data_IF_951701457707
#
_entry.id   IF_951701457707
#
_cell.length_a   1.000
_cell.length_b   1.000
_cell.length_c   1.000
_cell.angle_alpha   90.00
_cell.angle_beta   90.00
_cell.angle_gamma   90.00
#
_symmetry.space_group_name_H-M   'P 1'
#
loop_
_entity.id
_entity.type
_entity.pdbx_description
1 polymer ?
#
# COMPACT_ATOMS: atom_id res chain seq x y z
N UNK A 1 -34.68 -41.83 21.09
CA UNK A 1 -33.51 -42.83 20.71
C UNK A 1 -32.21 -42.16 19.98
N UNK A 2 -31.06 -42.61 21.13
CA UNK A 2 -29.57 -42.58 20.73
C UNK A 2 -29.08 -42.15 19.69
N UNK A 3 -28.37 -40.64 20.15
CA UNK A 3 -26.74 -41.08 19.97
C UNK A 3 -25.86 -41.56 18.98
N UNK A 4 -24.82 -40.53 18.36
CA UNK A 4 -23.53 -40.19 18.08
C UNK A 4 -22.90 -39.49 17.52
N UNK A 5 -22.26 -38.39 17.98
CA UNK A 5 -20.70 -38.24 18.60
C UNK A 5 -19.49 -38.95 17.36
N UNK A 6 -18.52 -38.75 16.76
CA UNK A 6 -18.03 -37.64 17.18
C UNK A 6 -17.04 -37.50 15.67
N UNK A 7 -15.98 -35.83 15.43
CA UNK A 7 -14.55 -35.90 16.34
C UNK A 7 -13.76 -36.12 15.32
N UNK A 8 -12.76 -35.37 15.13
CA UNK A 8 -11.28 -35.54 14.53
C UNK A 8 -10.86 -34.51 13.65
N UNK A 9 -10.36 -33.41 14.27
CA UNK A 9 -9.16 -32.55 15.24
C UNK A 9 -8.10 -32.73 13.81
N UNK A 10 -7.35 -31.42 13.23
CA UNK A 10 -6.17 -31.25 13.46
C UNK A 10 -4.80 -31.63 12.77
N UNK A 11 -4.70 -30.52 12.39
CA UNK A 11 -2.89 -29.73 12.13
C UNK A 11 -1.89 -30.57 11.38
N UNK A 12 -1.07 -29.47 11.09
CA UNK A 12 0.41 -29.97 10.68
C UNK A 12 0.74 -30.32 9.48
N UNK A 13 1.95 -30.02 8.75
CA UNK A 13 2.91 -28.61 9.31
C UNK A 13 3.73 -28.97 7.94
N UNK A 14 4.49 -27.43 7.72
CA UNK A 14 5.40 -27.22 7.26
C UNK A 14 6.34 -27.90 7.09
N UNK A 15 7.09 -27.62 5.64
CA UNK A 15 8.21 -28.40 4.93
C UNK A 15 9.32 -27.06 4.56
N UNK A 16 10.06 -26.42 4.98
CA UNK A 16 10.75 -25.44 4.62
C UNK A 16 12.18 -25.77 4.38
N UNK A 17 13.14 -25.94 2.87
CA UNK A 17 14.32 -26.42 2.99
C UNK A 17 14.76 -26.82 1.91
N UNK A 18 15.40 -25.10 1.12
CA UNK A 18 17.14 -25.36 1.26
C UNK A 18 17.42 -26.00 0.84
N UNK A 19 18.51 -25.72 -0.26
CA UNK A 19 19.75 -26.43 -0.57
C UNK A 19 19.86 -25.73 -2.29
N UNK A 20 20.90 -24.66 -3.24
CA UNK A 20 21.93 -24.60 -2.78
C UNK A 20 22.66 -25.69 -3.47
N UNK A 21 22.87 -24.78 -5.20
CA UNK A 21 24.67 -25.02 -5.07
C UNK A 21 24.78 -25.65 -6.61
N UNK A 22 25.38 -24.35 -7.29
CA UNK A 22 26.27 -24.66 -8.53
C UNK A 22 26.08 -25.86 -9.61
N UNK A 23 26.12 -25.15 -10.85
CA UNK A 23 27.44 -25.34 -11.93
C UNK A 23 26.75 -24.38 -13.03
N UNK A 24 28.20 -23.67 -13.60
CA UNK A 24 28.41 -23.29 -14.85
C UNK A 24 29.06 -24.14 -16.03
N UNK A 25 29.02 -23.87 -17.08
CA UNK A 25 29.19 -24.52 -17.75
C UNK A 25 30.82 -23.98 -18.64
N UNK A 26 31.55 -24.94 -18.50
CA UNK A 26 33.05 -24.68 -18.92
C UNK A 26 32.94 -24.14 -20.12
N UNK A 27 34.26 -23.26 -20.53
CA UNK A 27 35.06 -22.86 -21.61
C UNK A 27 35.60 -23.58 -23.03
N UNK A 28 35.79 -23.38 -23.92
CA UNK A 28 36.11 -23.88 -25.41
C UNK A 28 36.81 -22.64 -26.42
N UNK A 29 37.81 -22.58 -26.99
CA UNK A 29 38.86 -21.50 -26.68
C UNK A 29 39.04 -20.69 -27.57
N UNK A 30 40.24 -20.03 -27.61
CA UNK A 30 40.22 -18.61 -28.62
C UNK A 30 40.53 -19.26 -30.06
N UNK A 31 40.73 -18.15 -31.08
CA UNK A 31 41.94 -17.75 -31.96
C UNK A 31 42.08 -16.41 -31.68
N UNK A 32 43.39 -16.32 -32.10
CA UNK A 32 44.20 -15.06 -31.34
C UNK A 32 43.87 -13.98 -33.31
N UNK A 33 43.71 -12.99 -33.14
CA UNK A 33 43.82 -11.95 -34.45
C UNK A 33 44.80 -10.28 -33.80
N UNK A 34 45.79 -10.36 -34.25
CA UNK A 34 46.37 -9.15 -33.69
C UNK A 34 45.94 -7.56 -34.74
N UNK A 35 45.65 -6.74 -34.69
CA UNK A 35 46.44 -5.57 -34.90
C UNK A 35 45.23 -4.52 -34.31
N UNK A 36 45.74 -3.06 -34.38
CA UNK A 36 45.46 -1.54 -34.56
C UNK A 36 44.44 -1.33 -34.50
N UNK A 37 43.37 -0.59 -33.42
CA UNK A 37 42.54 0.53 -33.09
C UNK A 37 42.93 1.49 -32.42
N UNK A 38 42.89 2.84 -32.74
CA UNK A 38 42.64 4.32 -31.89
C UNK A 38 42.69 4.30 -30.33
N UNK A 39 43.28 5.19 -29.66
CA UNK A 39 42.88 5.72 -28.92
C UNK A 39 41.69 6.23 -28.89
N UNK A 40 40.64 6.18 -28.36
CA UNK A 40 39.50 6.97 -28.23
C UNK A 40 39.06 7.74 -26.81
N UNK A 41 39.68 8.46 -26.77
CA UNK A 41 38.96 9.70 -25.58
C UNK A 41 37.86 8.71 -25.12
N UNK A 42 37.89 8.67 -23.79
CA UNK A 42 36.29 7.88 -23.58
C UNK A 42 35.87 9.54 -22.52
N UNK A 43 34.57 9.95 -23.93
CA UNK A 43 33.46 10.99 -23.73
C UNK A 43 33.27 10.55 -22.51
N UNK A 44 33.00 11.18 -21.45
CA UNK A 44 32.15 10.77 -20.15
C UNK A 44 31.03 10.89 -20.42
N UNK A 45 30.01 9.75 -20.74
CA UNK A 45 28.76 9.66 -20.92
C UNK A 45 28.41 9.78 -19.23
N UNK A 46 28.01 11.00 -18.77
CA UNK A 46 27.19 11.72 -17.73
C UNK A 46 26.21 10.74 -17.77
N UNK A 47 26.03 9.82 -17.09
CA UNK A 47 24.42 8.69 -16.41
C UNK A 47 24.00 9.61 -15.91
N UNK A 48 22.45 10.25 -16.55
CA UNK A 48 21.61 11.00 -15.04
C UNK A 48 21.90 10.24 -13.91
N UNK A 49 21.74 11.19 -12.92
CA UNK A 49 21.52 10.55 -11.36
C UNK A 49 20.05 10.10 -11.51
N UNK A 50 19.96 8.97 -10.66
CA UNK A 50 18.90 8.87 -10.32
C UNK A 50 18.12 9.83 -9.62
N UNK A 51 17.43 10.47 -9.82
CA UNK A 51 16.59 11.43 -9.23
C UNK A 51 16.12 10.19 -7.80
N UNK A 52 16.55 10.97 -6.36
CA UNK A 52 15.98 10.13 -5.88
C UNK A 52 14.55 10.65 -5.23
N UNK A 53 13.79 9.99 -5.29
CA UNK A 53 12.75 10.40 -5.00
C UNK A 53 12.39 10.36 -3.36
N UNK A 54 12.30 11.41 -2.58
CA UNK A 54 12.41 11.46 -1.47
C UNK A 54 11.31 10.48 -0.98
N UNK A 55 11.34 9.04 0.11
CA UNK A 55 10.52 8.44 0.26
C UNK A 55 9.05 9.48 1.35
N UNK A 56 8.11 9.17 0.86
CA UNK A 56 6.67 10.26 1.88
C UNK A 56 7.07 9.49 2.81
N UNK A 57 7.03 10.16 4.18
CA UNK A 57 7.17 9.53 5.66
C UNK A 57 5.09 9.27 5.62
N UNK A 58 5.08 8.12 5.81
CA UNK A 58 3.47 8.13 5.79
C UNK A 58 3.44 7.82 7.77
N UNK A 59 1.99 7.98 7.79
CA UNK A 59 1.81 7.89 9.48
C UNK A 59 0.02 6.91 9.88
N UNK A 60 0.71 5.58 9.88
CA UNK A 60 -1.00 4.93 10.75
C UNK A 60 -1.86 5.48 11.54
N UNK A 61 -2.99 5.42 11.26
CA UNK A 61 -4.56 6.09 12.11
C UNK A 61 -5.31 4.69 12.26
N UNK A 62 -5.61 4.86 13.50
CA UNK A 62 -6.90 3.90 13.76
C UNK A 62 -7.86 4.62 14.25
N UNK A 63 -9.04 4.65 13.66
CA UNK A 63 -10.04 4.61 14.65
C UNK A 63 -11.46 3.64 14.81
N UNK A 64 -12.11 4.18 15.92
CA UNK A 64 -13.03 2.81 16.10
C UNK A 64 -14.65 3.81 15.79
N UNK A 65 -15.36 3.75 14.62
CA UNK A 65 -16.90 3.86 14.27
C UNK A 65 -17.54 3.34 14.84
N UNK A 66 -18.49 3.97 15.36
CA UNK A 66 -19.81 2.94 15.69
C UNK A 66 -20.78 2.02 14.13
N UNK A 67 -21.42 1.34 15.01
CA UNK A 67 -22.15 0.50 13.46
C UNK A 67 -23.04 1.42 12.58
N UNK A 68 -23.38 2.47 12.95
CA UNK A 68 -24.22 3.19 12.08
C UNK A 68 -23.04 4.16 11.08
N UNK A 69 -22.62 4.78 11.97
CA UNK A 69 -21.61 5.60 11.48
C UNK A 69 -20.57 4.63 10.56
N UNK A 70 -20.23 3.87 10.63
CA UNK A 70 -19.79 2.70 9.60
C UNK A 70 -20.67 2.28 8.40
N UNK A 71 -22.14 2.44 8.80
CA UNK A 71 -23.16 2.27 7.69
C UNK A 71 -23.03 3.29 6.84
N UNK A 72 -23.16 4.15 6.98
CA UNK A 72 -23.19 5.54 6.90
C UNK A 72 -21.62 6.13 5.42
N UNK A 73 -20.77 6.01 6.18
CA UNK A 73 -19.43 5.80 5.68
C UNK A 73 -20.00 4.67 4.45
N UNK A 74 -19.76 3.72 4.61
CA UNK A 74 -19.94 2.78 3.46
C UNK A 74 -20.85 3.04 2.14
N UNK A 75 -22.03 3.48 2.36
CA UNK A 75 -22.69 4.09 1.58
C UNK A 75 -22.49 5.04 1.09
N UNK A 76 -21.78 6.01 1.47
CA UNK A 76 -20.71 7.56 0.53
C UNK A 76 -19.96 6.82 -0.02
N UNK A 77 -19.29 5.64 0.55
CA UNK A 77 -18.06 5.26 -0.78
C UNK A 77 -18.53 4.25 -1.28
N UNK A 78 -19.81 3.76 -1.53
CA UNK A 78 -20.45 3.35 -2.29
C UNK A 78 -21.22 4.45 -3.58
N UNK A 79 -21.87 5.23 -3.17
CA UNK A 79 -22.46 6.58 -3.64
C UNK A 79 -21.09 7.25 -4.95
N UNK A 80 -19.62 7.28 -4.27
CA UNK A 80 -18.84 8.04 -4.82
C UNK A 80 -18.68 7.00 -6.14
N UNK A 81 -18.33 5.42 -5.81
CA UNK A 81 -18.27 4.62 -6.79
C UNK A 81 -18.81 4.99 -7.84
N UNK A 82 -19.99 4.78 -7.81
CA UNK A 82 -21.02 4.67 -9.00
C UNK A 82 -20.89 5.98 -9.85
N UNK A 83 -21.22 7.31 -8.85
CA UNK A 83 -20.67 8.23 -9.48
C UNK A 83 -19.38 8.42 -10.67
N UNK A 84 -18.29 8.06 -9.76
CA UNK A 84 -17.00 8.42 -10.12
C UNK A 84 -16.61 7.41 -11.38
N UNK A 85 -17.61 6.32 -11.63
CA UNK A 85 -17.15 5.27 -12.58
C UNK A 85 -16.05 4.27 -11.87
N UNK A 86 -15.38 4.38 -10.77
CA UNK A 86 -13.79 4.04 -10.96
C UNK A 86 -13.95 3.25 -9.52
N UNK A 87 -12.80 2.55 -8.71
CA UNK A 87 -12.67 2.41 -7.73
C UNK A 87 -12.21 3.57 -6.58
N UNK A 88 -13.14 3.38 -5.61
CA UNK A 88 -12.82 4.45 -4.36
C UNK A 88 -12.46 3.70 -3.18
N UNK A 89 -11.96 3.84 -2.43
CA UNK A 89 -11.43 3.21 -1.44
C UNK A 89 -12.02 3.85 0.09
N UNK A 90 -11.91 3.18 1.22
CA UNK A 90 -13.20 4.58 2.39
C UNK A 90 -11.36 5.39 2.30
N UNK A 91 -10.40 5.26 2.49
CA UNK A 91 -9.27 5.87 2.65
C UNK A 91 -9.18 6.93 1.75
N UNK A 92 -9.69 6.88 0.89
CA UNK A 92 -9.73 7.57 -0.32
C UNK A 92 -11.22 8.85 -0.08
N UNK A 93 -12.35 8.18 0.77
CA UNK A 93 -12.84 9.36 1.12
C UNK A 93 -13.00 10.30 2.59
N UNK A 94 -12.36 9.35 3.22
CA UNK A 94 -11.66 10.33 4.23
C UNK A 94 -10.44 11.10 4.19
N UNK A 95 -9.68 10.91 3.04
CA UNK A 95 -8.89 12.02 2.68
C UNK A 95 -9.64 13.15 2.05
N UNK A 96 -10.61 13.35 1.18
CA UNK A 96 -11.54 13.97 0.75
C UNK A 96 -11.80 14.69 1.55
N UNK A 97 -12.57 14.26 2.43
CA UNK A 97 -13.26 15.09 3.76
C UNK A 97 -12.45 15.84 4.46
N UNK A 98 -10.99 15.29 4.80
CA UNK A 98 -9.78 15.87 5.69
C UNK A 98 -9.29 17.53 4.68
N UNK A 99 -9.23 16.92 3.33
CA UNK A 99 -8.58 17.85 2.59
C UNK A 99 -9.94 19.10 2.35
N UNK A 100 -11.09 19.01 1.97
CA UNK A 100 -12.39 19.67 1.90
C UNK A 100 -12.50 20.75 3.67
N UNK A 101 -12.09 19.68 4.54
CA UNK A 101 -12.46 20.67 6.00
C UNK A 101 -11.32 21.37 5.83
N UNK A 102 -9.98 21.00 5.64
CA UNK A 102 -8.88 21.39 5.47
C UNK A 102 -8.88 22.80 4.63
N UNK A 103 -9.80 23.10 3.64
CA UNK A 103 -9.85 24.15 2.38
C UNK A 103 -10.78 24.69 2.70
N UNK A 104 -11.90 24.61 3.24
CA UNK A 104 -13.05 25.33 3.22
C UNK A 104 -13.34 25.82 4.99
N UNK A 105 -13.06 26.94 5.50
CA UNK A 105 -13.61 27.40 6.71
C UNK A 105 -14.70 27.09 7.51
N UNK A 106 -15.99 27.43 6.04
CA UNK A 106 -17.21 26.85 6.78
C UNK A 106 -17.15 25.94 7.71
N UNK A 107 -17.06 24.72 6.44
CA UNK A 107 -16.87 23.16 7.08
C UNK A 107 -16.09 22.95 8.08
N UNK A 108 -14.38 24.01 8.12
CA UNK A 108 -13.98 23.61 9.80
C UNK A 108 -14.92 23.89 10.68
N UNK A 109 -15.74 24.84 10.65
CA UNK A 109 -16.55 25.48 11.41
C UNK A 109 -17.60 24.50 12.21
N UNK A 110 -18.38 23.96 11.00
CA UNK A 110 -19.07 23.31 11.73
C UNK A 110 -18.81 21.84 11.76
N UNK A 111 -17.26 21.29 11.45
CA UNK A 111 -17.12 20.03 11.97
C UNK A 111 -16.47 20.28 13.42
N UNK A 112 -16.19 21.66 13.94
CA UNK A 112 -16.03 21.68 15.11
C UNK A 112 -17.33 21.47 16.25
N UNK A 113 -17.89 22.71 15.79
CA UNK A 113 -19.63 22.57 16.36
C UNK A 113 -19.74 21.36 16.97
N UNK A 114 -19.87 20.45 15.55
CA UNK A 114 -20.50 18.92 15.95
C UNK A 114 -19.95 18.22 16.77
N UNK A 115 -18.48 18.08 16.84
CA UNK A 115 -17.80 17.75 17.92
C UNK A 115 -17.80 18.36 19.49
N UNK A 116 -18.23 19.60 19.58
CA UNK A 116 -18.70 20.05 20.67
C UNK A 116 -20.22 19.71 21.29
N UNK A 117 -20.69 19.04 20.01
CA UNK A 117 -22.41 18.89 20.26
C UNK A 117 -22.50 17.25 20.84
N UNK A 118 -21.59 16.59 20.25
CA UNK A 118 -21.26 14.95 20.07
C UNK A 118 -20.52 14.56 21.37
N UNK A 119 -19.68 15.82 22.00
CA UNK A 119 -18.58 15.15 23.16
C UNK A 119 -19.69 15.67 24.54
N UNK A 120 -20.70 16.46 24.09
CA UNK A 120 -21.52 16.99 25.36
C UNK A 120 -22.23 15.81 26.17
N UNK A 121 -22.19 14.81 26.23
CA UNK A 121 -22.55 13.46 26.88
C UNK A 121 -21.92 13.02 28.08
N UNK A 122 -20.62 13.70 28.24
CA UNK A 122 -19.44 13.17 29.24
C UNK A 122 -19.31 14.35 30.38
N UNK A 123 -20.35 14.56 30.82
CA UNK A 123 -20.32 15.83 31.97
C UNK A 123 -21.35 14.88 33.13
#
# INVERSE_FOLDING_TARGET
MNTRRRAGDTKGALSRGLLAARSAPPAAPAPEVPDEVVAEVPVAVTTPEPVRTAKQRTSKFTANLDPQLALAFDELAMAARRRLERRVDKLDVLKALIMLAADDASLRDQVINEIENSGGGRR
#
